data_IF_837397186422
#
_entry.id   IF_837397186422
#
_cell.length_a   1.000
_cell.length_b   1.000
_cell.length_c   1.000
_cell.angle_alpha   90.00
_cell.angle_beta   90.00
_cell.angle_gamma   90.00
#
_symmetry.space_group_name_H-M   'P 1'
#
loop_
_entity.id
_entity.type
_entity.pdbx_description
1 polymer ?
#
# COMPACT_ATOMS: atom_id res chain seq x y z
N UNK A 1 19.51 -17.67 1.60
CA UNK A 1 18.32 -17.00 2.37
C UNK A 1 18.56 -16.62 3.34
N UNK A 2 19.03 -15.41 3.81
CA UNK A 2 19.30 -15.31 5.03
C UNK A 2 17.80 -14.88 6.02
N UNK A 3 17.48 -14.99 7.35
CA UNK A 3 16.44 -14.59 7.91
C UNK A 3 17.02 -13.44 8.81
N UNK A 4 16.22 -12.48 8.52
CA UNK A 4 16.40 -11.14 9.70
C UNK A 4 15.12 -10.76 10.28
N UNK A 5 15.29 -11.30 11.16
CA UNK A 5 14.02 -11.69 12.62
C UNK A 5 13.85 -10.10 13.06
N UNK A 6 14.92 -9.12 12.91
CA UNK A 6 14.60 -7.87 12.99
C UNK A 6 14.41 -6.73 11.66
N UNK A 7 12.97 -6.10 12.01
CA UNK A 7 12.83 -5.44 10.77
C UNK A 7 13.84 -4.52 10.35
N UNK A 8 14.76 -3.79 11.64
CA UNK A 8 15.36 -2.74 11.35
C UNK A 8 17.00 -3.36 10.88
N UNK A 9 17.27 -4.43 10.57
CA UNK A 9 18.57 -5.29 10.18
C UNK A 9 17.62 -5.16 8.36
N UNK A 10 16.45 -5.56 8.03
CA UNK A 10 15.99 -5.48 6.73
C UNK A 10 16.13 -3.92 5.73
N UNK A 11 15.56 -3.27 6.68
CA UNK A 11 15.54 -2.05 6.00
C UNK A 11 17.39 -1.72 5.86
N UNK A 12 18.04 -1.58 6.93
CA UNK A 12 19.20 -0.97 6.82
C UNK A 12 20.43 -1.77 5.37
N UNK A 13 19.73 -3.05 5.27
CA UNK A 13 20.17 -4.20 4.43
C UNK A 13 20.03 -3.58 3.22
N UNK A 14 18.59 -3.66 2.74
CA UNK A 14 17.85 -3.12 1.29
C UNK A 14 18.44 -1.74 1.16
N UNK A 15 18.42 -0.36 2.23
CA UNK A 15 18.72 0.59 1.98
C UNK A 15 20.67 0.40 2.03
N UNK A 16 21.39 -0.23 2.64
CA UNK A 16 22.74 -0.14 2.02
C UNK A 16 22.79 -0.55 0.43
N UNK A 17 22.05 -1.32 -0.28
CA UNK A 17 21.83 -1.90 -1.74
C UNK A 17 22.81 -3.25 -1.34
N UNK A 18 22.65 -4.29 -0.05
CA UNK A 18 22.93 -5.53 -0.33
C UNK A 18 21.93 -6.56 -0.07
N UNK A 19 21.10 -6.57 -0.60
CA UNK A 19 19.77 -7.19 -0.46
C UNK A 19 19.81 -7.58 -2.60
N UNK A 20 19.98 -8.68 -2.74
CA UNK A 20 19.16 -8.95 -4.44
C UNK A 20 17.37 -9.33 -4.60
N UNK A 21 17.28 -9.27 -3.30
CA UNK A 21 15.84 -10.06 -2.91
C UNK A 21 15.62 -9.82 -1.99
N UNK A 22 14.15 -9.10 -1.70
CA UNK A 22 14.09 -9.24 -0.35
C UNK A 22 12.08 -9.48 0.07
N UNK A 23 12.07 -9.81 1.19
CA UNK A 23 10.08 -10.27 1.28
C UNK A 23 9.43 -8.79 2.16
N UNK A 24 8.58 -8.02 2.25
CA UNK A 24 8.07 -7.52 3.00
C UNK A 24 6.46 -7.07 2.66
N UNK A 25 6.13 -6.31 3.55
CA UNK A 25 4.43 -5.75 2.97
C UNK A 25 4.28 -4.02 2.95
N UNK A 26 3.70 -3.74 2.36
CA UNK A 26 3.40 -2.42 2.15
C UNK A 26 1.65 -2.55 3.16
N UNK A 27 1.92 -1.05 3.82
CA UNK A 27 0.54 -0.38 3.93
C UNK A 27 -0.41 -0.01 2.87
N UNK A 28 -1.28 -0.42 2.96
CA UNK A 28 -2.19 0.36 1.82
C UNK A 28 -3.18 1.67 2.25
N UNK A 29 -2.87 2.69 1.70
CA UNK A 29 -3.42 4.21 1.53
C UNK A 29 -5.08 4.23 1.14
N UNK A 30 -5.60 4.77 1.66
CA UNK A 30 -6.98 5.17 1.53
C UNK A 30 -7.16 5.82 -0.30
N UNK A 31 -6.00 6.73 -0.73
CA UNK A 31 -5.82 7.15 -1.82
C UNK A 31 -4.53 6.18 -3.10
N UNK A 32 -4.96 5.49 -4.03
CA UNK A 32 -3.78 4.57 -4.34
C UNK A 32 -2.91 4.99 -5.46
N UNK A 33 -2.11 6.72 -4.38
CA UNK A 33 -1.07 7.48 -5.14
C UNK A 33 0.12 6.28 -5.31
N UNK A 34 0.63 6.30 -6.42
CA UNK A 34 2.30 5.67 -6.59
C UNK A 34 3.24 6.29 -6.52
N UNK A 35 2.69 7.85 -5.94
CA UNK A 35 4.17 8.87 -6.09
C UNK A 35 5.12 8.54 -5.13
N UNK A 36 5.23 7.84 -4.01
CA UNK A 36 6.20 7.76 -3.04
C UNK A 36 6.75 6.90 -3.50
N UNK A 37 6.07 5.43 -3.71
CA UNK A 37 6.78 4.41 -4.15
C UNK A 37 7.45 4.40 -5.60
N UNK A 38 7.19 4.73 -6.54
CA UNK A 38 7.28 4.36 -8.06
C UNK A 38 7.86 5.79 -8.55
N UNK A 39 7.49 6.72 -8.14
CA UNK A 39 8.06 7.94 -8.51
C UNK A 39 9.83 8.05 -8.48
N UNK A 40 10.34 8.32 -9.59
CA UNK A 40 11.50 8.34 -9.57
C UNK A 40 12.56 9.84 -9.08
N UNK A 41 11.56 10.51 -9.26
CA UNK A 41 12.12 12.06 -9.19
C UNK A 41 12.18 12.27 -7.55
N UNK A 42 11.61 11.47 -7.22
CA UNK A 42 11.97 11.68 -5.46
C UNK A 42 13.49 11.07 -5.09
N UNK A 43 14.15 11.84 -4.30
CA UNK A 43 15.66 11.93 -3.94
C UNK A 43 15.50 10.95 -2.86
N UNK A 44 14.72 9.81 -2.86
CA UNK A 44 15.04 8.96 -2.09
C UNK A 44 14.93 9.17 -0.93
N UNK A 45 15.17 8.39 0.32
CA UNK A 45 15.70 8.18 1.52
C UNK A 45 15.40 9.81 2.16
N UNK A 46 16.07 11.26 1.82
CA UNK A 46 15.54 12.27 2.37
C UNK A 46 14.28 12.75 1.98
N UNK A 47 13.43 12.22 0.82
CA UNK A 47 12.39 13.00 0.49
C UNK A 47 11.24 12.39 0.94
N UNK A 48 11.28 10.90 1.79
CA UNK A 48 10.41 10.19 2.59
C UNK A 48 10.10 8.90 0.87
N UNK A 49 10.75 9.03 -0.07
CA UNK A 49 10.44 8.36 -1.17
C UNK A 49 10.51 6.75 -1.15
N UNK A 50 10.65 5.83 -1.53
CA UNK A 50 10.74 4.27 -1.29
C UNK A 50 11.19 3.75 -2.89
N UNK A 51 11.42 4.41 -4.04
CA UNK A 51 11.96 3.94 -4.94
C UNK A 51 13.42 3.52 -4.88
N UNK A 52 14.48 3.94 -4.56
CA UNK A 52 15.36 3.30 -4.11
C UNK A 52 14.93 1.72 -3.87
N UNK A 53 13.97 1.07 -3.10
CA UNK A 53 14.03 -0.29 -3.40
C UNK A 53 13.57 -0.69 -4.21
N UNK A 54 13.01 -0.12 -5.62
CA UNK A 54 13.20 -0.99 -6.74
C UNK A 54 13.63 -0.70 -7.58
N UNK A 55 14.34 0.46 -7.56
CA UNK A 55 15.66 1.66 -9.27
C UNK A 55 14.75 1.71 -9.83
N UNK A 56 13.51 1.92 -10.20
CA UNK A 56 12.69 2.24 -11.36
C UNK A 56 12.87 3.61 -11.44
N UNK A 57 13.82 4.02 -12.80
CA UNK A 57 13.60 4.87 -13.72
C UNK A 57 12.90 5.10 -15.12
N UNK A 58 11.63 5.51 -15.01
CA UNK A 58 10.75 5.84 -16.36
C UNK A 58 10.03 6.74 -16.26
N UNK A 59 10.53 7.54 -17.31
CA UNK A 59 9.96 8.92 -17.74
C UNK A 59 8.43 9.47 -17.96
N UNK A 60 7.74 7.76 -18.40
CA UNK A 60 6.33 7.86 -18.87
C UNK A 60 5.71 7.26 -17.67
N UNK A 61 6.08 6.71 -16.40
CA UNK A 61 5.78 6.06 -15.45
C UNK A 61 5.48 7.44 -14.33
N UNK A 62 6.62 8.20 -14.62
CA UNK A 62 6.63 9.83 -13.85
C UNK A 62 5.46 10.21 -13.91
N UNK A 63 5.06 10.60 -15.19
CA UNK A 63 4.46 11.50 -16.43
C UNK A 63 2.73 11.26 -15.16
N UNK A 64 2.27 9.60 -15.64
CA UNK A 64 1.35 9.37 -15.32
C UNK A 64 0.92 9.62 -13.56
N UNK A 65 1.67 9.13 -13.10
CA UNK A 65 1.48 9.19 -11.62
C UNK A 65 1.52 10.71 -11.52
N UNK A 66 2.09 11.96 -11.85
CA UNK A 66 1.77 12.95 -11.70
C UNK A 66 0.48 13.69 -12.23
N UNK A 67 0.38 13.15 -13.39
CA UNK A 67 -1.08 13.57 -14.53
C UNK A 67 -2.13 12.89 -13.16
N UNK A 68 -2.05 11.58 -12.86
CA UNK A 68 -2.90 11.11 -11.68
C UNK A 68 -3.02 11.72 -10.35
N UNK A 69 -2.43 12.70 -9.94
CA UNK A 69 -2.20 13.39 -8.67
C UNK A 69 -2.61 14.64 -8.84
N UNK A 70 -2.53 15.17 -10.08
CA UNK A 70 -3.10 16.54 -10.29
C UNK A 70 -4.83 16.36 -11.11
N UNK A 71 -5.35 15.13 -11.03
CA UNK A 71 -6.48 15.28 -11.22
C UNK A 71 -7.47 15.01 -10.39
N UNK A 72 -8.78 15.31 -10.52
CA UNK A 72 -9.67 14.93 -9.37
C UNK A 72 -10.74 14.32 -10.17
N UNK A 73 -10.62 13.91 -11.72
CA UNK A 73 -11.60 13.02 -12.13
C UNK A 73 -11.31 11.41 -12.13
N UNK A 74 -11.37 10.63 -11.18
CA UNK A 74 -11.67 9.86 -10.78
C UNK A 74 -11.77 8.72 -12.21
N UNK A 75 -12.36 8.88 -12.77
CA UNK A 75 -12.50 8.00 -14.83
C UNK A 75 -11.16 7.90 -14.84
N UNK A 76 -10.55 9.08 -15.24
CA UNK A 76 -9.26 9.69 -15.55
C UNK A 76 -8.13 9.18 -14.87
N UNK A 77 -8.28 9.11 -13.47
CA UNK A 77 -6.90 8.72 -12.85
C UNK A 77 -6.71 7.68 -12.59
N UNK A 78 -7.84 6.46 -12.58
CA UNK A 78 -7.79 4.74 -12.70
C UNK A 78 -7.58 4.32 -14.28
N UNK A 79 -7.40 5.26 -15.20
CA UNK A 79 -6.93 4.67 -16.19
C UNK A 79 -5.31 5.25 -16.34
N UNK A 80 -4.72 5.96 -15.63
CA UNK A 80 -3.92 6.37 -15.79
C UNK A 80 -3.17 5.15 -14.79
N UNK A 81 -3.78 4.81 -13.48
CA UNK A 81 -3.07 4.19 -12.44
C UNK A 81 -3.39 3.01 -13.28
N UNK A 82 -3.82 2.36 -14.09
CA UNK A 82 -4.17 1.50 -14.86
C UNK A 82 -2.86 1.10 -15.67
N UNK A 83 -2.22 2.15 -16.57
CA UNK A 83 -1.09 1.96 -17.42
C UNK A 83 0.28 2.46 -16.49
N UNK A 84 0.33 2.70 -15.26
CA UNK A 84 1.22 2.89 -14.19
C UNK A 84 1.44 1.08 -13.89
N UNK A 85 0.69 0.41 -13.39
CA UNK A 85 0.43 -1.02 -13.27
C UNK A 85 0.91 -1.53 -14.44
N UNK A 86 0.92 -1.06 -15.36
CA UNK A 86 1.10 -1.90 -16.96
C UNK A 86 2.99 -1.70 -16.76
N UNK A 87 3.05 -0.49 -16.49
CA UNK A 87 4.51 -0.24 -16.82
C UNK A 87 5.48 -1.08 -15.54
N UNK A 88 4.59 -1.19 -14.33
CA UNK A 88 5.75 -1.73 -13.25
C UNK A 88 5.87 -3.23 -13.19
N UNK A 89 4.67 -3.62 -14.11
CA UNK A 89 4.47 -5.23 -13.91
C UNK A 89 5.62 -5.33 -15.13
N UNK A 90 5.91 -4.72 -16.31
CA UNK A 90 6.72 -4.82 -17.20
C UNK A 90 8.36 -5.24 -16.64
N UNK A 91 8.40 -3.67 -15.39
CA UNK A 91 9.88 -3.58 -14.74
C UNK A 91 10.10 -5.23 -14.13
N UNK A 92 8.96 -5.91 -13.36
CA UNK A 92 8.97 -6.81 -13.19
C UNK A 92 9.73 -7.31 -11.56
N UNK A 93 9.54 -5.78 -10.60
CA UNK A 93 10.52 -5.43 -9.78
C UNK A 93 9.94 -6.00 -8.38
N UNK A 94 8.73 -6.21 -8.47
CA UNK A 94 7.59 -6.66 -7.85
C UNK A 94 6.69 -8.26 -7.61
N UNK A 95 7.05 -8.97 -6.92
CA UNK A 95 6.13 -10.29 -6.85
C UNK A 95 4.97 -9.73 -5.69
N UNK A 96 3.48 -9.87 -5.92
CA UNK A 96 3.13 -9.81 -4.94
C UNK A 96 2.66 -11.12 -4.53
N UNK A 97 2.51 -11.73 -3.24
CA UNK A 97 2.39 -13.41 -2.90
C UNK A 97 0.82 -13.37 -2.16
N UNK A 98 0.42 -12.33 -0.89
CA UNK A 98 -0.88 -12.47 -0.22
C UNK A 98 -0.86 -10.83 -0.28
N UNK A 99 -2.66 -11.13 0.18
CA UNK A 99 -3.11 -9.66 0.55
C UNK A 99 -3.17 -10.33 1.89
N UNK A 100 -2.75 -9.93 3.56
CA UNK A 100 -3.79 -9.89 4.54
C UNK A 100 -5.04 -9.86 4.54
N UNK A 101 -5.78 -10.82 5.79
CA UNK A 101 -7.50 -10.15 5.56
C UNK A 101 -6.93 -9.61 7.62
N UNK A 102 -7.67 -9.09 7.57
CA UNK A 102 -7.65 -8.68 9.35
C UNK A 102 -9.13 -9.02 9.94
N UNK A 103 -9.28 -9.65 10.90
CA UNK A 103 -10.18 -10.42 11.20
C UNK A 103 -10.60 -9.94 13.00
N UNK A 104 -11.93 -9.56 12.94
CA UNK A 104 -12.37 -9.13 14.15
C UNK A 104 -13.87 -9.62 14.57
N UNK A 105 -13.53 -10.22 15.78
CA UNK A 105 -14.42 -11.33 16.25
C UNK A 105 -15.14 -10.51 17.91
N UNK A 106 -16.29 -10.77 17.25
CA UNK A 106 -17.40 -10.73 18.52
C UNK A 106 -18.40 -11.97 19.00
N UNK A 107 -18.28 -11.43 20.34
CA UNK A 107 -19.16 -12.35 21.03
C UNK A 107 -20.84 -12.28 20.44
N UNK A 108 -21.72 -12.93 19.65
CA UNK A 108 -22.94 -12.96 18.99
C UNK A 108 -24.14 -13.25 20.16
N UNK A 109 -23.69 -13.75 21.96
CA UNK A 109 -24.07 -13.37 22.38
C UNK A 109 -24.34 -12.06 23.10
N UNK A 110 -23.59 -11.39 23.13
CA UNK A 110 -23.40 -10.33 24.01
C UNK A 110 -23.48 -8.86 22.96
N UNK A 111 -23.36 -8.92 21.80
CA UNK A 111 -23.35 -8.00 20.53
C UNK A 111 -24.18 -8.30 19.55
N UNK A 112 -25.46 -7.48 19.83
CA UNK A 112 -26.28 -7.11 18.53
C UNK A 112 -25.59 -7.13 16.84
N UNK A 113 -25.24 -8.40 16.33
CA UNK A 113 -24.81 -7.97 15.00
C UNK A 113 -24.91 -7.40 14.00
N UNK A 114 -26.41 -6.79 14.45
CA UNK A 114 -27.04 -6.56 13.17
C UNK A 114 -27.27 -4.77 13.24
N UNK A 115 -26.50 -4.28 14.55
CA UNK A 115 -25.81 -2.55 15.10
C UNK A 115 -24.52 -3.09 14.38
N UNK A 116 -23.96 -3.81 14.02
CA UNK A 116 -22.27 -3.73 13.51
C UNK A 116 -22.23 -3.14 11.84
N UNK A 117 -20.97 -1.96 11.80
CA UNK A 117 -21.26 -1.69 10.33
C UNK A 117 -20.80 -3.16 9.42
N UNK A 118 -21.44 -3.20 8.44
CA UNK A 118 -20.73 -4.22 7.21
C UNK A 118 -19.88 -3.78 6.67
N UNK A 119 -19.76 -2.75 6.61
CA UNK A 119 -18.76 -1.72 5.42
C UNK A 119 -17.69 -1.81 5.93
N UNK A 120 -17.10 -2.62 7.09
CA UNK A 120 -15.52 -2.58 7.41
C UNK A 120 -14.04 -2.93 6.42
N UNK A 121 -13.89 -2.31 6.39
CA UNK A 121 -12.63 -2.08 5.80
C UNK A 121 -11.31 -1.91 6.11
N UNK A 122 -9.92 -1.70 5.64
CA UNK A 122 -8.72 -1.78 5.91
C UNK A 122 -8.91 -0.08 6.63
N UNK A 123 -9.47 0.76 5.68
CA UNK A 123 -9.42 2.39 6.41
C UNK A 123 -10.85 2.74 7.41
N UNK A 124 -11.55 1.76 7.48
CA UNK A 124 -13.12 2.44 8.10
C UNK A 124 -13.07 0.69 9.23
N UNK A 125 -13.21 0.70 10.12
CA UNK A 125 -12.91 -0.40 11.07
C UNK A 125 -14.40 0.28 11.86
N UNK A 126 -15.13 -1.36 12.64
CA UNK A 126 -15.80 -1.30 13.73
C UNK A 126 -15.96 -0.37 14.26
N UNK A 127 -14.72 0.14 15.41
CA UNK A 127 -14.51 1.45 15.75
C UNK A 127 -15.00 3.05 15.63
N UNK A 128 -15.26 2.76 14.35
CA UNK A 128 -15.62 4.18 13.29
C UNK A 128 -17.07 4.68 13.63
N UNK A 129 -17.92 3.63 14.50
CA UNK A 129 -19.40 3.39 14.46
C UNK A 129 -19.99 2.58 16.06
N UNK A 130 -18.50 2.73 16.98
CA UNK A 130 -18.52 2.07 18.40
C UNK A 130 -19.90 2.51 19.44
N UNK A 131 -20.39 3.57 18.81
CA UNK A 131 -21.67 4.47 19.47
C UNK A 131 -23.15 3.55 19.03
N UNK A 132 -22.77 3.14 17.70
CA UNK A 132 -24.05 2.44 17.42
C UNK A 132 -24.14 1.00 17.67
N UNK A 133 -23.39 0.40 18.00
CA UNK A 133 -23.24 -1.13 18.10
C UNK A 133 -24.22 -0.99 19.77
N UNK A 134 -24.97 -1.82 19.74
CA UNK A 134 -26.01 -2.23 20.87
C UNK A 134 -25.87 -3.85 21.41
N UNK A 135 -25.93 -4.11 22.66
CA UNK A 135 -25.75 -5.14 23.72
C UNK A 135 -26.86 -6.02 23.35
N UNK A 136 -27.07 -7.42 23.71
CA UNK A 136 -28.08 -7.91 23.52
C UNK A 136 -28.52 -8.01 25.24
#
# INVERSE_FOLDING_TARGET
>A
VTDLSDSTQLWDTIEADQADMWAAAWGATPDPDMYQIYFSGMDGKAAGGSNYMYDINDAELNQLILDARNSLDQSYRKTLYKSCLDIIVDWAVEVPVYQRQNAIIFSTQRVNMNTVTPDITTFYGWLNEVEKIELN
#
